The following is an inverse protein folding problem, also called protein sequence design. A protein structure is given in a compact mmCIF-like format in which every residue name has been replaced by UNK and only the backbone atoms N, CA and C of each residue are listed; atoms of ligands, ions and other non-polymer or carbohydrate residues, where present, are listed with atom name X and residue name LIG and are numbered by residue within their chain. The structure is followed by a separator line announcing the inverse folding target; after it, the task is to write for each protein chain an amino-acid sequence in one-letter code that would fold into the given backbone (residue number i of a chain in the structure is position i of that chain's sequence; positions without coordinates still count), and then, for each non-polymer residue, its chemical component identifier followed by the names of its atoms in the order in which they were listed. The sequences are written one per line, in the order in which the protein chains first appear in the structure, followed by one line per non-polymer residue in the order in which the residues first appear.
data_IF_974070821698
#
_entry.id   IF_974070821698
#
_cell.length_a   1.000
_cell.length_b   1.000
_cell.length_c   1.000
_cell.angle_alpha   90.00
_cell.angle_beta   90.00
_cell.angle_gamma   90.00
#
_symmetry.space_group_name_H-M   'P 1'
#
loop_
_entity.id
_entity.type
_entity.pdbx_description
1 polymer ?
#
# COMPACT_ATOMS: atom_id res chain seq x y z
N UNK A 1 7.87 11.92 -5.85
CA UNK A 1 8.21 10.60 -6.57
C UNK A 1 7.27 9.95 -7.73
N UNK A 2 7.51 9.58 -8.51
CA UNK A 2 7.23 9.59 -10.20
C UNK A 2 6.38 8.40 -9.79
N UNK A 3 5.20 8.98 -11.01
CA UNK A 3 3.90 8.45 -10.45
C UNK A 3 3.24 8.06 -11.87
N UNK A 4 4.59 8.59 -12.89
CA UNK A 4 3.62 7.84 -14.48
C UNK A 4 3.27 6.65 -14.78
N UNK A 5 4.32 5.89 -13.94
CA UNK A 5 3.75 4.01 -14.02
C UNK A 5 2.85 3.62 -13.72
N UNK A 6 2.00 4.35 -13.04
CA UNK A 6 0.48 3.94 -12.14
C UNK A 6 -0.11 4.30 -13.45
N UNK A 7 0.15 5.18 -14.12
CA UNK A 7 -1.18 5.87 -15.57
C UNK A 7 -0.61 4.79 -16.26
N UNK A 8 0.28 4.11 -16.54
CA UNK A 8 0.77 3.41 -17.73
C UNK A 8 0.05 2.16 -17.49
N UNK A 9 0.23 1.34 -16.21
CA UNK A 9 -0.55 0.28 -15.35
C UNK A 9 -2.05 0.77 -15.39
N UNK A 10 -2.56 1.89 -15.16
CA UNK A 10 -4.10 1.77 -15.54
C UNK A 10 -4.65 1.95 -16.82
N UNK A 11 -3.41 1.75 -17.83
CA UNK A 11 -3.42 1.54 -19.16
C UNK A 11 -3.78 0.18 -19.79
N UNK A 12 -3.16 -0.05 -18.95
CA UNK A 12 -2.51 -1.62 -19.69
C UNK A 12 -3.73 -2.67 -18.99
N UNK A 13 -4.19 -2.12 -17.68
CA UNK A 13 -5.38 -2.51 -16.84
C UNK A 13 -6.77 -2.57 -17.98
N UNK A 14 -7.40 -1.42 -18.32
CA UNK A 14 -8.00 -1.02 -19.57
C UNK A 14 -7.93 -2.06 -20.63
N UNK A 15 -6.36 -2.29 -21.21
CA UNK A 15 -6.87 -2.81 -22.42
C UNK A 15 -6.56 -4.35 -22.07
N UNK A 16 -6.38 -4.95 -20.57
CA UNK A 16 -6.40 -6.32 -20.33
C UNK A 16 -8.35 -6.58 -20.44
N UNK A 17 -8.97 -5.39 -20.25
CA UNK A 17 -10.79 -5.94 -20.03
C UNK A 17 -10.88 -5.47 -18.99
N UNK A 18 -10.08 -4.87 -17.54
CA UNK A 18 -10.87 -4.52 -16.73
C UNK A 18 -11.05 -3.13 -17.04
N UNK A 19 -12.56 -2.83 -16.64
CA UNK A 19 -13.47 -1.34 -16.53
C UNK A 19 -13.68 -1.34 -15.22
N UNK A 20 -12.99 -0.18 -14.77
CA UNK A 20 -13.38 0.10 -13.79
C UNK A 20 -13.75 1.69 -13.46
N UNK A 21 -14.37 2.48 -12.68
CA UNK A 21 -13.86 4.16 -12.57
C UNK A 21 -12.62 4.62 -12.79
N UNK A 22 -12.36 3.99 -11.52
CA UNK A 22 -10.86 4.50 -10.87
C UNK A 22 -9.80 4.55 -11.63
N UNK A 23 -9.76 3.18 -12.16
CA UNK A 23 -9.10 3.03 -14.05
C UNK A 23 -9.12 3.87 -15.04
N UNK A 24 -10.28 3.90 -15.44
CA UNK A 24 -10.58 5.23 -16.25
C UNK A 24 -10.10 6.61 -15.67
N UNK A 25 -10.59 7.14 -14.65
CA UNK A 25 -9.75 8.51 -14.08
C UNK A 25 -8.34 8.41 -14.16
N UNK A 26 -7.81 7.43 -13.69
CA UNK A 26 -6.53 7.39 -13.58
C UNK A 26 -5.55 6.86 -14.55
N UNK A 27 -6.04 6.58 -15.76
CA UNK A 27 -5.58 6.20 -17.10
C UNK A 27 -5.59 7.88 -17.76
N UNK A 28 -6.38 8.73 -17.20
CA UNK A 28 -6.70 9.98 -17.91
C UNK A 28 -5.96 11.22 -17.43
N UNK A 29 -5.15 10.87 -16.20
CA UNK A 29 -4.36 11.94 -15.94
C UNK A 29 -2.83 11.91 -16.59
N UNK A 30 -3.18 13.54 -17.02
CA UNK A 30 -1.90 14.23 -17.83
C UNK A 30 -0.64 13.74 -16.92
N UNK A 31 0.67 13.65 -18.08
CA UNK A 31 1.79 12.97 -17.32
C UNK A 31 2.76 14.11 -17.26
N UNK A 32 3.93 14.65 -16.90
CA UNK A 32 4.22 14.25 -15.56
C UNK A 32 3.20 14.57 -14.26
N UNK A 33 2.65 13.02 -13.85
CA UNK A 33 1.75 13.33 -12.42
C UNK A 33 2.03 13.75 -11.31
N UNK A 34 1.09 14.20 -10.59
CA UNK A 34 1.50 14.70 -9.22
C UNK A 34 1.49 13.65 -8.22
N UNK A 35 1.94 13.16 -7.13
CA UNK A 35 2.01 11.59 -5.74
C UNK A 35 0.85 12.51 -5.22
N UNK A 36 0.23 13.13 -4.98
CA UNK A 36 -1.06 14.25 -4.27
C UNK A 36 -2.13 13.46 -4.79
N UNK A 37 -1.94 13.69 -6.44
CA UNK A 37 -3.35 14.04 -7.80
C UNK A 37 -3.46 12.80 -7.50
N UNK A 38 -2.43 11.91 -8.21
CA UNK A 38 -2.88 10.25 -8.31
C UNK A 38 -2.85 9.35 -7.68
N UNK A 39 -2.33 9.49 -6.17
CA UNK A 39 -2.37 8.54 -5.01
C UNK A 39 -3.79 7.91 -4.74
N UNK A 40 -4.94 8.92 -4.41
CA UNK A 40 -6.09 8.53 -4.25
C UNK A 40 -6.64 7.46 -5.43
N UNK A 41 -6.61 8.08 -6.26
CA UNK A 41 -6.94 7.07 -7.80
C UNK A 41 -6.41 5.97 -8.15
N UNK A 42 -5.35 5.87 -7.90
CA UNK A 42 -4.47 4.74 -7.55
C UNK A 42 -4.72 3.88 -6.01
N UNK A 43 -4.73 3.68 -5.13
CA UNK A 43 -6.15 3.61 -4.24
C UNK A 43 -7.47 3.07 -4.36
N UNK A 44 -8.34 4.05 -5.24
CA UNK A 44 -9.15 3.64 -5.73
C UNK A 44 -9.18 2.21 -6.28
N UNK A 45 -8.56 2.26 -7.64
CA UNK A 45 -8.39 1.02 -8.83
C UNK A 45 -8.14 0.22 -7.96
N UNK A 46 -7.07 -0.02 -6.66
CA UNK A 46 -6.69 -1.14 -6.56
C UNK A 46 -7.84 -1.77 -5.72
N UNK A 47 -8.83 -0.93 -5.23
CA UNK A 47 -10.13 -1.24 -4.51
C UNK A 47 -10.84 -1.96 -5.06
N UNK A 48 -11.20 -1.54 -6.36
CA UNK A 48 -12.04 -1.92 -7.40
C UNK A 48 -11.28 -3.51 -7.80
N UNK A 49 -10.33 -3.46 -8.22
CA UNK A 49 -9.35 -4.87 -8.65
C UNK A 49 -9.35 -5.88 -7.53
N UNK A 50 -9.53 -5.65 -6.41
CA UNK A 50 -8.64 -6.36 -5.25
C UNK A 50 -10.01 -7.81 -5.45
N UNK A 51 -10.81 -8.04 -5.79
CA UNK A 51 -12.18 -8.94 -5.76
C UNK A 51 -11.88 -10.22 -6.75
N UNK A 52 -10.35 -9.92 -7.21
CA UNK A 52 -10.13 -11.34 -8.17
C UNK A 52 -8.88 -11.94 -7.74
N UNK A 53 -8.63 -12.13 -5.78
CA UNK A 53 -7.55 -12.77 -5.33
C UNK A 53 -7.90 -14.00 -4.96
N UNK A 54 -6.81 -15.06 -4.68
CA UNK A 54 -6.74 -15.57 -4.14
C UNK A 54 -5.86 -15.68 -2.83
N UNK A 55 -6.70 -16.40 -1.43
CA UNK A 55 -5.75 -15.70 -0.46
C UNK A 55 -5.06 -16.84 0.04
N UNK A 56 -4.68 -17.77 -0.50
CA UNK A 56 -3.61 -18.43 -0.26
C UNK A 56 -2.31 -18.53 -0.80
N UNK A 57 -2.10 -17.44 -1.87
CA UNK A 57 -0.86 -17.27 -2.12
C UNK A 57 0.28 -17.21 -1.37
N UNK A 58 1.34 -17.66 -1.50
CA UNK A 58 1.87 -17.47 -0.03
C UNK A 58 3.01 -16.19 0.02
N UNK A 59 2.88 -15.37 -0.96
CA UNK A 59 3.21 -13.99 -1.21
C UNK A 59 2.35 -13.21 -0.16
N UNK A 60 1.25 -13.28 -0.10
CA UNK A 60 -0.07 -13.01 0.85
C UNK A 60 -0.10 -12.99 2.17
N UNK A 61 0.76 -14.64 2.67
CA UNK A 61 0.71 -15.48 3.36
C UNK A 61 1.85 -14.91 4.15
N UNK A 62 3.12 -14.47 3.91
CA UNK A 62 4.11 -14.04 4.30
C UNK A 62 3.79 -11.98 4.52
N UNK A 63 3.02 -11.48 4.18
CA UNK A 63 3.10 -10.23 4.44
C UNK A 63 2.00 -9.96 5.64
N UNK A 64 0.53 -10.90 5.24
CA UNK A 64 0.21 -10.98 6.66
C UNK A 64 0.68 -11.40 7.72
N UNK A 65 1.83 -12.27 7.78
CA UNK A 65 2.70 -12.40 8.53
C UNK A 65 3.59 -10.73 9.47
N UNK A 66 3.66 -10.39 8.94
CA UNK A 66 4.65 -8.68 8.81
C UNK A 66 3.42 -7.80 9.19
N UNK A 67 2.61 -7.59 8.84
CA UNK A 67 1.25 -7.07 9.76
C UNK A 67 1.01 -6.98 10.55
N UNK A 68 0.45 -8.33 11.01
CA UNK A 68 0.20 -8.80 12.52
C UNK A 68 1.09 -8.45 13.08
N UNK A 69 2.26 -8.75 13.21
CA UNK A 69 3.62 -8.18 14.18
C UNK A 69 3.48 -7.08 14.47
N UNK A 70 3.18 -6.28 12.97
CA UNK A 70 3.01 -5.08 13.64
C UNK A 70 1.69 -4.51 14.16
N UNK A 71 0.67 -5.46 13.68
CA UNK A 71 -0.72 -4.89 14.90
C UNK A 71 -0.55 -5.42 16.01
N UNK A 72 0.30 -6.37 16.55
CA UNK A 72 0.58 -6.76 17.82
C UNK A 72 1.83 -5.60 18.85
N UNK A 73 2.56 -4.48 17.70
CA UNK A 73 3.04 -3.72 18.17
C UNK A 73 4.42 -4.26 18.25
N UNK A 74 4.84 -5.18 17.43
CA UNK A 74 5.87 -5.94 17.42
C UNK A 74 7.20 -5.50 16.06
N UNK A 75 8.42 -5.74 16.23
CA UNK A 75 9.41 -5.06 16.12
C UNK A 75 8.94 -4.39 14.39
N UNK A 76 8.56 -3.28 14.60
CA UNK A 76 7.58 -2.68 13.83
C UNK A 76 8.14 -1.42 12.65
N UNK A 77 9.85 -1.36 12.97
CA UNK A 77 10.38 -0.92 11.90
C UNK A 77 11.05 -2.06 10.76
N UNK A 78 12.00 -3.10 11.51
CA UNK A 78 11.79 -4.08 10.89
C UNK A 78 10.76 -4.55 9.75
N UNK A 79 9.92 -5.16 10.42
CA UNK A 79 8.50 -5.41 9.41
C UNK A 79 8.08 -4.69 8.12
N UNK A 80 8.23 -3.75 8.81
CA UNK A 80 8.03 -2.52 7.78
C UNK A 80 8.57 -2.20 6.46
N UNK A 81 10.27 -2.14 7.03
CA UNK A 81 11.18 -2.54 6.17
C UNK A 81 10.98 -3.88 5.25
N UNK A 82 10.91 -5.27 5.97
CA UNK A 82 10.29 -6.08 4.77
C UNK A 82 9.03 -6.10 4.16
N UNK A 83 8.51 -5.29 4.57
CA UNK A 83 6.96 -4.93 3.90
C UNK A 83 7.44 -3.66 2.60
N UNK A 84 8.48 -2.44 2.83
CA UNK A 84 8.79 -2.35 1.79
C UNK A 84 9.57 -2.86 0.94
N UNK A 85 10.74 -4.10 1.40
CA UNK A 85 11.12 -5.00 0.19
C UNK A 85 9.96 -5.56 -0.34
N UNK A 86 8.89 -5.94 0.23
CA UNK A 86 8.18 -7.03 -0.61
C UNK A 86 7.06 -6.58 -1.79
N UNK A 87 7.44 -4.74 -1.42
CA UNK A 87 6.57 -3.84 -2.49
C UNK A 87 7.26 -3.75 -3.58
N UNK A 88 8.49 -3.60 -3.59
CA UNK A 88 9.58 -4.15 -4.84
C UNK A 88 9.06 -5.00 -5.86
N UNK A 89 9.18 -6.44 -5.20
CA UNK A 89 9.12 -8.06 -5.57
C UNK A 89 7.78 -8.11 -6.13
N UNK A 90 6.91 -7.46 -5.62
CA UNK A 90 5.19 -7.66 -5.64
C UNK A 90 4.44 -7.62 -7.03
N UNK A 91 5.06 -7.45 -8.02
CA UNK A 91 4.32 -6.83 -8.56
C UNK A 91 3.03 -6.35 -9.46
N UNK A 92 2.38 -7.82 -8.98
CA UNK A 92 0.65 -7.56 -9.28
C UNK A 92 0.00 -7.60 -7.59
N UNK A 93 0.90 -7.39 -6.90
CA UNK A 93 -0.05 -7.00 -6.11
C UNK A 93 0.59 -5.91 -4.75
N UNK A 94 1.37 -4.83 -5.61
CA UNK A 94 1.96 -3.45 -5.00
C UNK A 94 1.14 -3.03 -3.88
N UNK A 95 -0.14 -2.90 -4.48
CA UNK A 95 -1.97 -2.70 -3.76
C UNK A 95 -1.97 -2.98 -2.22
N UNK A 96 -1.68 -4.16 -1.89
CA UNK A 96 -1.76 -4.52 -0.50
C UNK A 96 -0.93 -3.88 0.38
N UNK A 97 0.01 -3.28 -0.27
CA UNK A 97 1.66 -2.85 0.56
C UNK A 97 1.61 -1.55 0.39
N UNK A 98 0.76 -0.86 -0.57
CA UNK A 98 1.06 0.41 -0.88
C UNK A 98 0.93 1.64 0.39
N UNK A 99 0.44 1.35 1.10
CA UNK A 99 0.08 2.06 2.71
C UNK A 99 1.34 2.33 3.55
N UNK A 100 1.43 0.78 3.50
CA UNK A 100 2.73 0.36 4.44
C UNK A 100 4.13 0.87 4.11
N UNK A 101 4.18 0.84 2.54
CA UNK A 101 4.82 1.38 1.41
C UNK A 101 5.06 3.08 1.81
N UNK A 102 4.61 4.00 1.65
CA UNK A 102 4.44 5.30 2.14
C UNK A 102 4.69 5.55 3.49
N UNK A 103 3.96 4.63 4.63
CA UNK A 103 4.41 4.68 5.79
C UNK A 103 6.19 4.57 6.12
N UNK A 104 6.28 3.39 5.64
CA UNK A 104 8.10 2.78 5.54
C UNK A 104 8.53 4.45 4.91
N UNK A 105 8.30 5.06 4.30
CA UNK A 105 8.90 6.66 3.30
C UNK A 105 8.29 7.55 4.34
N UNK A 106 7.39 7.56 5.40
CA UNK A 106 7.48 8.54 6.21
C UNK A 106 8.29 8.16 7.35
N UNK A 107 8.06 6.87 7.98
CA UNK A 107 9.01 6.77 9.04
C UNK A 107 10.14 7.22 8.85
N UNK A 108 11.06 6.52 7.91
CA UNK A 108 12.60 6.53 7.47
C UNK A 108 12.72 8.01 7.17
N UNK A 109 12.02 9.07 6.66
CA UNK A 109 12.22 10.33 6.57
C UNK A 109 11.86 11.11 8.00
N UNK A 110 11.30 10.80 8.79
CA UNK A 110 10.83 11.40 10.46
C UNK A 110 12.50 11.16 11.25
N UNK A 111 12.68 9.39 11.41
CA UNK A 111 13.90 9.13 11.70
C UNK A 111 15.59 9.32 11.35
N UNK A 112 15.24 9.48 10.56
CA UNK A 112 17.11 10.03 9.75
C UNK A 112 16.68 11.47 8.62
N UNK A 113 16.13 12.00 9.13
CA UNK A 113 16.17 13.92 8.44
C UNK A 113 16.02 14.47 9.53
N UNK A 114 16.71 15.64 10.04
CA UNK A 114 16.58 16.76 10.75
C UNK A 114 15.35 17.39 10.79
N UNK A 115 14.08 17.04 9.79
CA UNK A 115 12.83 17.75 9.53
C UNK A 115 11.76 17.13 10.02
N UNK A 116 11.04 17.50 10.54
CA UNK A 116 9.45 16.78 10.55
C UNK A 116 8.46 16.57 9.79
N UNK A 117 9.18 17.50 8.54
CA UNK A 117 8.26 17.40 7.14
C UNK A 117 8.65 16.35 6.42
N UNK A 118 7.89 15.38 6.69
CA UNK A 118 7.68 14.02 5.68
C UNK A 118 6.33 14.41 4.81
N UNK A 119 6.43 13.88 3.62
CA UNK A 119 5.75 14.54 2.26
C UNK A 119 4.52 13.06 2.21
N UNK A 120 4.52 11.90 2.59
CA UNK A 120 4.31 10.54 2.07
C UNK A 120 3.17 10.53 3.28
N UNK A 121 2.71 10.87 4.26
CA UNK A 121 1.40 10.17 4.63
C UNK A 121 0.94 11.75 5.77
N UNK A 122 -0.29 12.33 5.56
CA UNK A 122 -0.95 13.31 6.13
C UNK A 122 -1.05 12.97 7.52
N UNK A 123 -0.18 13.99 8.53
CA UNK A 123 -0.46 13.87 9.95
C UNK A 123 0.71 13.30 10.53
N UNK A 124 1.44 12.47 10.07
CA UNK A 124 2.94 11.69 10.70
C UNK A 124 3.57 12.33 11.12
N UNK A 125 3.85 12.47 12.35
CA UNK A 125 5.40 12.80 13.33
C UNK A 125 5.87 11.88 14.12
N UNK A 126 7.00 12.31 14.14
CA UNK A 126 7.63 11.09 14.98
C UNK A 126 7.76 11.40 16.06
N UNK A 127 6.78 11.48 16.89
CA UNK A 127 5.82 11.38 18.08
C UNK A 127 4.49 10.74 17.88
N UNK A 128 3.67 10.50 16.97
CA UNK A 128 2.91 9.46 16.61
C UNK A 128 2.75 8.32 14.94
N UNK A 129 3.81 8.40 14.68
CA UNK A 129 4.05 7.02 13.43
C UNK A 129 4.19 6.12 13.80
N UNK A 130 4.42 5.63 15.27
CA UNK A 130 4.22 4.28 15.71
C UNK A 130 3.13 3.64 15.62
N UNK A 131 2.13 4.89 16.11
CA UNK A 131 0.82 4.53 16.09
C UNK A 131 -0.06 4.26 14.67
N UNK A 132 0.34 5.31 14.04
CA UNK A 132 -0.18 5.43 12.65
C UNK A 132 0.00 3.98 11.76
N UNK A 133 1.64 3.44 12.18
CA UNK A 133 1.60 2.23 11.46
C UNK A 133 0.67 0.88 12.18
N UNK A 134 0.58 1.36 13.71
CA UNK A 134 0.06 0.03 14.32
C UNK A 134 -1.51 -0.04 13.89
N UNK A 135 -2.29 1.46 14.47
CA UNK A 135 -3.30 1.33 13.30
C UNK A 135 -3.88 0.86 12.46
N UNK A 136 -2.36 1.20 11.26
CA UNK A 136 -3.26 0.80 9.89
C UNK A 136 -3.15 -0.66 9.88
N UNK A 137 -2.54 -1.27 10.19
CA UNK A 137 -2.38 -2.87 10.11
C UNK A 137 -3.26 -3.66 10.49
N UNK A 138 -3.76 -3.01 11.86
CA UNK A 138 -5.25 -3.42 12.62
C UNK A 138 -6.15 -3.41 11.72
N UNK A 139 -6.76 -2.32 11.11
CA UNK A 139 -7.31 -1.48 9.90
C UNK A 139 -7.04 -2.63 8.36
N UNK A 140 -5.88 -2.74 8.45
CA UNK A 140 -5.90 -3.90 7.15
C UNK A 140 -6.23 -5.18 7.50
N UNK A 141 -5.84 -5.40 8.37
CA UNK A 141 -6.08 -7.07 9.18
C UNK A 141 -7.99 -7.11 8.87
N UNK A 142 -8.64 -6.37 9.56
CA UNK A 142 -10.33 -5.90 8.93
C UNK A 142 -10.57 -6.02 7.91
N UNK A 143 -10.24 -5.18 7.08
CA UNK A 143 -10.09 -4.51 5.88
C UNK A 143 -10.31 -6.24 5.11
N UNK A 144 -9.01 -6.96 5.59
CA UNK A 144 -8.59 -8.24 4.75
C UNK A 144 -9.13 -9.89 5.35
N UNK A 145 -10.09 -9.25 6.14
CA UNK A 145 -10.67 -10.41 7.11
C UNK A 145 -11.07 -11.71 6.94
N UNK A 146 -12.38 -11.10 5.55
CA UNK A 146 -13.07 -11.91 5.06
C UNK A 146 -12.15 -12.59 4.22
N UNK A 147 -11.48 -12.08 3.17
CA UNK A 147 -10.15 -12.74 1.70
C UNK A 147 -9.61 -13.57 2.75
N UNK A 148 -8.45 -13.32 4.02
CA UNK A 148 -8.16 -14.06 4.96
C UNK A 148 -8.19 -15.42 5.29
N UNK A 149 -9.36 -15.18 6.04
CA UNK A 149 -10.39 -16.42 6.28
C UNK A 149 -10.47 -17.62 5.75
N UNK A 150 -10.45 -17.64 4.17
CA UNK A 150 -10.36 -18.57 3.07
C UNK A 150 -8.87 -19.64 3.07
N UNK A 151 -8.14 -19.08 3.91
CA UNK A 151 -7.00 -19.67 3.78
C UNK A 151 -6.58 -20.87 5.28
N UNK A 152 -7.85 -20.84 6.32
CA UNK A 152 -7.43 -21.50 7.02
C UNK A 152 -9.07 -21.77 7.26
N UNK A 153 -9.25 -23.15 6.70
CA UNK A 153 -10.42 -24.10 6.54
C UNK A 153 -9.81 -25.24 6.28
#
# INVERSE_FOLDING_TARGET
MDMDPFIDWAIEMLQFGYDTPQLLILAGLPKPTSFFETIPYVKGALNELRQEQRADDPAIVRLTGYIKEIAQDKDIEENLGELYVCYYGAYDKYYLLLDFFLLYLAWYSLMNSYSDDQNYWPGAKSENIRNIVVQRAKLWLEENNAFLKTVVA
#
